data_IF_114118864830
#
_entry.id   IF_114118864830
#
_cell.length_a   1.000
_cell.length_b   1.000
_cell.length_c   1.000
_cell.angle_alpha   90.00
_cell.angle_beta   90.00
_cell.angle_gamma   90.00
#
_symmetry.space_group_name_H-M   'P 1'
#
loop_
_entity.id
_entity.type
_entity.pdbx_description
1 polymer ?
#
# COMPACT_ATOMS: atom_id res chain seq x y z
N UNK A 1 -6.79 -16.77 -5.33
CA UNK A 1 -6.10 -15.95 -4.77
C UNK A 1 -6.48 -14.22 -5.07
N UNK A 2 -6.50 -13.33 -4.59
CA UNK A 2 -6.93 -12.17 -4.70
C UNK A 2 -5.49 -11.22 -4.62
N UNK A 3 -4.94 -10.18 -5.30
CA UNK A 3 -3.75 -9.11 -4.53
C UNK A 3 -4.36 -8.31 -4.89
N UNK A 4 -4.67 -7.37 -4.08
CA UNK A 4 -4.47 -6.12 -3.63
C UNK A 4 -3.31 -5.32 -4.07
N UNK A 5 -3.16 -4.88 -4.86
CA UNK A 5 -1.38 -4.40 -5.44
C UNK A 5 -1.57 -2.97 -5.31
N UNK A 6 -0.64 -1.30 -4.26
CA UNK A 6 -0.71 -0.69 -4.37
C UNK A 6 0.56 -0.09 -4.83
N UNK A 7 0.83 0.71 -5.66
CA UNK A 7 2.17 1.25 -6.22
C UNK A 7 2.34 2.53 -5.83
N UNK A 8 3.16 3.07 -5.41
CA UNK A 8 3.45 4.17 -4.66
C UNK A 8 4.96 5.09 -4.49
N UNK A 9 4.99 5.83 -5.30
CA UNK A 9 6.18 6.08 -5.61
C UNK A 9 6.47 7.85 -4.56
N UNK A 10 7.39 7.56 -3.30
CA UNK A 10 7.64 8.50 -2.33
C UNK A 10 8.62 9.32 -2.70
N UNK A 11 8.52 10.62 -2.98
CA UNK A 11 9.50 12.14 -2.75
C UNK A 11 10.33 11.79 -1.84
N UNK A 12 11.68 11.93 -2.48
CA UNK A 12 13.31 11.28 -1.82
C UNK A 12 13.30 12.38 -0.32
N UNK A 13 12.99 13.38 -0.23
CA UNK A 13 12.91 14.18 0.85
C UNK A 13 12.09 13.71 2.09
N UNK A 14 11.19 12.56 1.92
CA UNK A 14 10.46 11.73 3.10
C UNK A 14 10.16 10.58 2.83
N UNK A 15 11.42 10.23 2.22
CA UNK A 15 11.60 8.56 1.89
C UNK A 15 11.36 7.63 3.20
N UNK A 16 12.34 7.89 3.99
CA UNK A 16 13.40 7.02 4.97
C UNK A 16 11.91 7.20 6.58
N UNK A 17 11.64 8.30 6.52
CA UNK A 17 10.27 8.41 7.46
C UNK A 17 9.53 7.72 7.28
N UNK A 18 8.64 8.25 5.85
CA UNK A 18 7.48 7.31 5.50
C UNK A 18 7.81 5.85 5.19
N UNK A 19 9.07 5.46 4.69
CA UNK A 19 9.05 3.78 4.71
C UNK A 19 8.42 2.73 6.23
N UNK A 20 9.67 3.80 7.47
CA UNK A 20 9.32 3.23 8.08
C UNK A 20 7.99 3.56 9.15
N UNK A 21 7.45 4.42 8.97
CA UNK A 21 5.79 4.61 9.26
C UNK A 21 5.17 3.56 8.82
N UNK A 22 4.98 3.29 6.98
CA UNK A 22 4.72 1.80 6.69
C UNK A 22 4.95 1.04 7.02
N UNK A 23 5.48 0.24 7.16
CA UNK A 23 6.36 -0.78 7.72
C UNK A 23 5.79 -0.80 9.35
N UNK A 24 5.53 0.02 10.06
CA UNK A 24 5.58 -0.19 11.79
C UNK A 24 3.87 0.00 11.92
N UNK A 25 3.47 0.86 11.48
CA UNK A 25 2.24 1.52 11.59
C UNK A 25 1.01 1.33 10.41
N UNK A 26 1.31 1.63 9.09
CA UNK A 26 0.45 1.34 8.08
C UNK A 26 0.26 -0.11 7.58
N UNK A 27 0.69 -0.55 7.08
CA UNK A 27 0.93 -2.09 6.52
C UNK A 27 0.16 -2.90 8.20
N UNK A 28 0.75 -2.41 9.75
CA UNK A 28 -0.18 -3.99 10.44
C UNK A 28 -1.30 -3.29 10.62
N UNK A 29 -1.78 -2.24 10.18
CA UNK A 29 -3.33 -1.20 10.34
C UNK A 29 -4.38 -1.98 9.26
N UNK A 30 -3.40 -2.21 8.24
CA UNK A 30 -4.38 -3.04 7.07
C UNK A 30 -4.33 -4.35 7.90
N UNK A 31 -3.45 -5.29 7.74
CA UNK A 31 -3.14 -6.69 8.74
C UNK A 31 -4.59 -6.66 9.29
N UNK A 32 -4.37 -5.80 10.40
CA UNK A 32 -5.34 -5.59 12.12
C UNK A 32 -6.82 -5.96 11.13
N UNK A 33 -7.09 -5.41 9.78
CA UNK A 33 -8.47 -5.72 9.45
C UNK A 33 -9.44 -6.82 9.20
N UNK A 34 -8.32 -8.10 9.08
CA UNK A 34 -8.54 -9.58 9.14
C UNK A 34 -8.94 -9.49 7.92
N UNK A 35 -9.11 -8.60 6.64
CA UNK A 35 -9.00 -8.92 5.48
C UNK A 35 -8.46 -9.58 4.77
N UNK A 36 -7.01 -9.59 4.83
CA UNK A 36 -5.79 -10.13 4.03
C UNK A 36 -5.15 -10.97 5.14
N UNK A 37 -5.02 -12.07 4.74
CA UNK A 37 -4.46 -13.13 4.76
C UNK A 37 -3.02 -12.84 4.89
N UNK A 38 -1.99 -12.03 4.03
CA UNK A 38 -0.83 -12.22 3.95
C UNK A 38 -0.38 -10.99 3.17
N UNK A 39 0.62 -10.15 3.30
CA UNK A 39 1.62 -9.19 2.57
C UNK A 39 2.91 -9.14 2.20
N UNK A 40 3.14 -8.58 1.16
CA UNK A 40 4.69 -8.63 0.64
C UNK A 40 4.84 -6.93 0.46
N UNK A 41 5.70 -6.38 0.43
CA UNK A 41 6.59 -5.39 0.12
C UNK A 41 7.72 -5.09 -0.83
N UNK A 42 7.64 -4.64 -2.08
CA UNK A 42 8.69 -4.39 -3.07
C UNK A 42 9.32 -3.20 -3.30
N UNK A 43 10.44 -3.22 -3.44
CA UNK A 43 10.89 -2.12 -3.98
C UNK A 43 10.79 -2.36 -5.92
N UNK A 44 10.42 -1.52 -6.88
CA UNK A 44 10.69 -1.55 -8.42
C UNK A 44 12.06 -0.63 -8.62
N UNK A 45 12.51 -1.78 -9.24
CA UNK A 45 13.97 -1.58 -9.90
C UNK A 45 13.69 -1.41 -11.30
N UNK A 46 15.34 -1.10 -11.55
CA UNK A 46 14.89 -0.12 -13.07
C UNK A 46 14.71 0.92 -13.47
N UNK A 47 14.22 1.55 -12.72
CA UNK A 47 13.84 3.02 -12.73
C UNK A 47 14.47 4.33 -12.65
N UNK A 48 13.63 5.51 -12.97
CA UNK A 48 14.53 6.75 -12.49
C UNK A 48 14.54 7.25 -11.24
N UNK A 49 15.39 7.19 -9.94
CA UNK A 49 14.95 7.56 -8.49
C UNK A 49 15.89 9.13 -8.51
N UNK A 50 15.37 9.47 -9.62
CA UNK A 50 16.55 11.32 -9.32
C UNK A 50 15.17 12.06 -8.38
N UNK A 51 13.67 12.14 -8.71
CA UNK A 51 12.61 12.37 -7.88
C UNK A 51 12.25 11.57 -6.99
N UNK A 52 12.19 10.91 -6.42
CA UNK A 52 11.46 9.44 -5.87
C UNK A 52 12.17 7.84 -6.03
N UNK A 53 11.42 7.05 -5.09
CA UNK A 53 11.63 5.74 -4.82
C UNK A 53 10.08 4.63 -4.98
N UNK A 54 10.14 4.04 -6.26
CA UNK A 54 8.60 3.37 -6.08
C UNK A 54 8.67 1.80 -5.47
N UNK A 55 7.60 1.96 -4.62
CA UNK A 55 7.38 0.43 -4.22
C UNK A 55 5.97 -0.33 -4.47
N UNK A 56 5.74 -1.28 -4.28
CA UNK A 56 4.55 -2.14 -4.84
C UNK A 56 4.06 -2.50 -3.13
N UNK A 57 3.04 -2.64 -2.63
CA UNK A 57 2.54 -3.19 -1.49
C UNK A 57 1.37 -3.99 -2.14
N UNK A 58 1.89 -5.51 -1.63
CA UNK A 58 0.61 -6.23 -2.43
C UNK A 58 -0.06 -6.68 -0.80
N UNK A 59 -1.30 -6.94 -0.57
CA UNK A 59 -2.39 -7.79 -0.07
C UNK A 59 -2.93 -9.14 -0.51
N UNK A 60 -2.67 -10.27 -0.20
CA UNK A 60 -3.42 -11.20 -0.47
C UNK A 60 -4.74 -11.34 0.40
N UNK A 61 -5.82 -11.34 -0.36
CA UNK A 61 -6.72 -11.69 0.09
C UNK A 61 -7.38 -13.43 -0.63
N UNK A 62 -8.23 -13.83 0.59
CA UNK A 62 -8.67 -15.35 0.04
C UNK A 62 -9.49 -15.29 -1.02
N UNK A 63 -10.54 -14.42 -0.88
CA UNK A 63 -11.25 -14.26 -2.28
C UNK A 63 -12.35 -13.02 -2.42
N UNK A 64 -12.35 -12.79 -3.05
CA UNK A 64 -13.00 -11.12 -3.42
C UNK A 64 -13.90 -10.58 -2.80
N UNK A 65 -14.69 -11.23 -1.85
CA UNK A 65 -15.92 -10.88 -0.94
C UNK A 65 -15.06 -10.25 0.07
N UNK A 66 -13.63 -10.63 0.93
CA UNK A 66 -12.59 -9.85 1.41
C UNK A 66 -11.86 -8.33 1.01
N UNK A 67 -11.66 -9.00 -0.42
CA UNK A 67 -11.46 -7.25 -0.64
C UNK A 67 -12.74 -5.89 -0.75
N UNK A 68 -13.50 -6.54 -1.08
CA UNK A 68 -14.97 -5.98 -1.06
C UNK A 68 -15.33 -5.17 0.53
N UNK A 69 -14.98 -6.15 1.33
CA UNK A 69 -14.96 -5.74 2.34
C UNK A 69 -14.18 -4.60 3.17
N UNK A 70 -12.61 -4.76 2.58
CA UNK A 70 -11.78 -3.99 2.93
C UNK A 70 -12.49 -2.42 2.03
N UNK A 71 -11.96 -2.51 1.16
CA UNK A 71 -12.87 -1.08 0.28
C UNK A 71 -14.18 -0.68 0.87
N UNK A 72 -15.09 -1.20 1.03
CA UNK A 72 -16.50 -0.66 1.87
C UNK A 72 -16.30 -0.07 3.85
N UNK A 73 -15.37 -0.95 3.81
CA UNK A 73 -15.33 -0.12 5.57
C UNK A 73 -14.01 -0.21 6.36
N UNK A 74 -12.96 0.30 5.51
CA UNK A 74 -11.38 0.36 5.58
C UNK A 74 -10.65 1.47 4.92
N UNK A 75 -10.98 0.84 3.50
CA UNK A 75 -9.84 1.31 2.92
C UNK A 75 -10.02 3.45 2.96
N UNK A 76 -10.85 3.78 3.07
CA UNK A 76 -10.84 5.31 3.22
C UNK A 76 -10.15 5.72 4.66
N UNK A 77 -10.80 5.18 5.46
CA UNK A 77 -9.89 5.37 6.85
C UNK A 77 -8.08 5.31 6.40
N UNK A 78 -7.72 4.04 5.72
CA UNK A 78 -6.64 3.69 6.10
C UNK A 78 -6.11 5.03 4.87
N UNK A 79 -6.50 5.06 3.98
CA UNK A 79 -6.28 6.03 2.77
C UNK A 79 -5.10 7.46 3.79
N UNK A 80 -7.00 7.76 3.79
CA UNK A 80 -6.48 9.36 4.71
C UNK A 80 -5.60 9.25 5.69
N UNK A 81 -5.34 8.43 6.27
CA UNK A 81 -3.71 8.95 7.34
C UNK A 81 -2.34 8.70 6.27
N UNK A 82 -2.08 8.44 5.62
CA UNK A 82 -1.08 8.53 4.88
C UNK A 82 -1.19 10.01 4.11
N UNK A 83 -2.24 10.17 3.64
CA UNK A 83 -2.70 11.96 3.21
C UNK A 83 -2.37 13.15 4.16
N UNK A 84 -2.97 12.56 5.25
CA UNK A 84 -2.71 13.20 6.60
C UNK A 84 -1.22 13.89 6.58
N UNK A 85 -0.03 13.06 6.73
CA UNK A 85 1.05 12.93 7.06
C UNK A 85 1.33 13.34 6.51
N UNK A 86 1.82 12.87 4.91
CA UNK A 86 2.38 13.30 3.57
C UNK A 86 2.21 13.57 2.66
N UNK A 87 1.44 14.36 2.77
CA UNK A 87 0.55 15.55 1.94
C UNK A 87 1.44 16.08 0.64
N UNK A 88 1.08 15.69 -0.34
CA UNK A 88 1.88 16.23 -1.53
C UNK A 88 3.38 15.76 -1.89
N UNK A 89 3.23 14.44 -1.59
CA UNK A 89 4.79 13.80 -0.95
C UNK A 89 4.61 12.35 -1.96
N UNK A 90 3.93 12.18 -2.31
CA UNK A 90 3.70 10.74 -3.24
C UNK A 90 2.00 10.63 -4.17
N UNK A 91 2.34 9.73 -4.59
CA UNK A 91 1.81 9.17 -6.00
C UNK A 91 1.08 7.94 -5.35
N UNK A 92 0.06 7.19 -5.96
CA UNK A 92 0.36 6.14 -5.95
C UNK A 92 -0.93 5.57 -7.13
N UNK A 93 -1.61 4.37 -7.18
CA UNK A 93 -2.36 3.81 -8.07
C UNK A 93 -2.50 2.41 -7.89
N UNK A 94 -3.49 1.66 -7.59
CA UNK A 94 -4.14 0.34 -7.10
C UNK A 94 -4.51 -0.05 -8.09
N UNK A 95 -3.89 -1.81 -8.22
CA UNK A 95 -4.27 -2.52 -9.13
C UNK A 95 -5.19 -3.95 -8.75
N UNK A 96 -5.93 -4.68 -8.77
CA UNK A 96 -6.30 -5.68 -8.27
C UNK A 96 -6.17 -6.85 -9.51
N UNK A 97 -5.60 -7.86 -8.62
CA UNK A 97 -5.17 -8.86 -9.42
C UNK A 97 -5.77 -10.48 -9.00
N UNK A 98 -6.21 -11.12 -9.82
CA UNK A 98 -6.19 -12.38 -9.45
C UNK A 98 -4.94 -13.55 -9.92
N UNK A 99 -5.59 -14.49 -9.03
CA UNK A 99 -3.87 -15.87 -9.34
C UNK A 99 -4.91 -16.55 -10.40
N UNK A 100 -4.23 -16.74 -11.31
CA UNK A 100 -4.96 -17.70 -12.51
C UNK A 100 -3.96 -19.49 -12.62
#
# INVERSE_FOLDING_TARGET
MIVYNVTVKIDLDVHDLWLRWMKEEHIPRVMETGCFVENRLYRVLEENTTDGITYAFQYFASDIAKYFDYKEHHAERLKKDSLDLFPGKFTAFRTLLKEV
#
